data_IF_539163653707
#
_entry.id   IF_539163653707
#
_cell.length_a   1.000
_cell.length_b   1.000
_cell.length_c   1.000
_cell.angle_alpha   90.00
_cell.angle_beta   90.00
_cell.angle_gamma   90.00
#
_symmetry.space_group_name_H-M   'P 1'
#
loop_
_entity.id
_entity.type
_entity.pdbx_description
1 polymer ?
#
# COMPACT_ATOMS: atom_id res chain seq x y z
N UNK A 1 20.35 -11.26 26.37
CA UNK A 1 19.47 -10.20 26.25
C UNK A 1 18.50 -10.24 24.92
N UNK A 2 17.45 -9.88 25.71
CA UNK A 2 16.21 -9.56 24.18
C UNK A 2 16.65 -8.84 24.13
N UNK A 3 16.37 -8.93 22.28
CA UNK A 3 16.11 -7.52 21.49
C UNK A 3 15.42 -6.48 21.54
N UNK A 4 15.53 -5.51 22.60
CA UNK A 4 14.44 -4.16 23.06
C UNK A 4 13.85 -3.55 21.42
N UNK A 5 13.24 -3.15 20.63
CA UNK A 5 13.05 -2.18 19.74
C UNK A 5 11.94 -0.97 20.26
N UNK A 6 12.52 0.09 19.42
CA UNK A 6 11.68 1.24 20.07
C UNK A 6 10.05 0.50 19.36
N UNK A 7 9.93 0.54 18.39
CA UNK A 7 8.42 -0.22 17.30
C UNK A 7 8.35 -1.57 17.06
N UNK A 8 7.18 -2.40 17.32
CA UNK A 8 7.35 -3.13 16.52
C UNK A 8 5.70 -2.98 15.19
N UNK A 9 6.42 -3.44 14.08
CA UNK A 9 5.20 -2.82 13.21
C UNK A 9 4.45 -4.16 12.76
N UNK A 10 3.86 -4.43 12.26
CA UNK A 10 2.98 -5.74 12.65
C UNK A 10 2.34 -5.69 10.75
N UNK A 11 3.15 -6.48 9.86
CA UNK A 11 2.77 -6.26 8.46
C UNK A 11 3.94 -5.31 8.03
N UNK A 12 4.15 -5.92 6.60
CA UNK A 12 4.76 -5.27 5.96
C UNK A 12 4.49 -5.06 4.61
N UNK A 13 2.77 -4.62 4.44
CA UNK A 13 1.87 -4.28 3.68
C UNK A 13 2.03 -2.67 3.59
N UNK A 14 1.32 -2.11 2.94
CA UNK A 14 1.32 -0.76 2.11
C UNK A 14 1.71 -0.12 2.79
N UNK A 15 0.56 0.44 4.24
CA UNK A 15 1.07 1.05 5.64
C UNK A 15 2.28 0.71 6.19
N UNK A 16 2.45 -0.06 6.37
CA UNK A 16 3.35 -0.94 7.39
C UNK A 16 5.13 -0.65 6.97
N UNK A 17 4.94 -0.21 5.45
CA UNK A 17 6.30 0.03 4.71
C UNK A 17 6.44 1.23 5.37
N UNK A 18 5.37 2.14 4.90
CA UNK A 18 6.06 3.59 5.17
C UNK A 18 5.91 4.09 7.06
N UNK A 19 5.38 3.27 7.92
CA UNK A 19 5.27 3.56 9.01
C UNK A 19 6.63 3.06 9.62
N UNK A 20 7.04 1.75 8.96
CA UNK A 20 8.29 1.71 9.29
C UNK A 20 9.37 2.41 8.54
N UNK A 21 9.03 2.75 7.44
CA UNK A 21 10.65 3.71 6.62
C UNK A 21 10.65 4.90 7.46
N UNK A 22 9.33 5.93 7.87
CA UNK A 22 9.57 6.99 8.36
C UNK A 22 9.82 6.72 9.93
N UNK A 23 9.35 5.97 10.13
CA UNK A 23 10.39 5.44 12.18
C UNK A 23 11.66 5.39 11.55
N UNK A 24 12.13 4.84 10.87
CA UNK A 24 13.75 4.61 10.71
C UNK A 24 14.20 5.53 10.45
N UNK A 25 13.67 6.22 9.50
CA UNK A 25 13.94 8.01 9.16
C UNK A 25 14.46 8.89 10.31
N UNK A 26 13.53 8.54 11.54
CA UNK A 26 13.63 9.54 12.13
C UNK A 26 14.67 9.00 13.18
N UNK A 27 15.59 7.35 13.18
CA UNK A 27 16.20 6.96 14.04
C UNK A 27 15.47 5.80 15.07
N UNK A 28 14.59 5.75 15.05
CA UNK A 28 14.66 4.15 15.49
C UNK A 28 14.41 3.19 15.29
N UNK A 29 14.56 1.97 16.58
CA UNK A 29 14.65 0.85 15.87
C UNK A 29 13.40 0.37 15.62
N UNK A 30 13.32 -0.50 14.91
CA UNK A 30 12.04 -0.57 14.10
C UNK A 30 12.13 -2.40 13.93
N UNK A 31 11.13 -3.29 14.22
CA UNK A 31 10.98 -4.83 13.85
C UNK A 31 9.65 -4.39 13.24
N UNK A 32 10.28 -4.56 11.35
CA UNK A 32 9.12 -5.01 10.64
C UNK A 32 8.99 -6.38 10.61
N UNK A 33 7.57 -7.00 11.38
CA UNK A 33 7.17 -8.64 11.13
C UNK A 33 6.28 -8.34 9.67
N UNK A 34 6.86 -9.62 8.93
CA UNK A 34 5.61 -10.03 7.40
C UNK A 34 5.57 -11.30 7.86
N UNK A 35 4.32 -11.69 7.50
CA UNK A 35 4.13 -13.25 7.53
C UNK A 35 4.53 -13.86 6.22
N UNK A 36 4.30 -13.01 4.80
CA UNK A 36 4.68 -13.67 3.58
C UNK A 36 6.50 -13.46 3.46
N UNK A 37 7.27 -14.10 2.27
CA UNK A 37 8.28 -14.11 2.22
C UNK A 37 8.92 -12.36 1.35
N UNK A 38 10.13 -12.60 0.24
CA UNK A 38 10.59 -11.37 -0.54
C UNK A 38 9.65 -11.29 -1.63
N UNK A 39 9.22 -10.42 -2.20
CA UNK A 39 9.07 -9.50 -3.09
C UNK A 39 9.84 -9.57 -4.73
N UNK A 40 10.55 -10.38 -4.75
CA UNK A 40 11.66 -10.98 -5.86
C UNK A 40 11.15 -11.68 -6.67
N UNK A 41 10.06 -12.31 -6.37
CA UNK A 41 9.19 -12.35 -7.87
C UNK A 41 9.47 -11.77 -9.27
N UNK A 42 9.61 -12.66 -10.28
CA UNK A 42 9.73 -11.43 -11.52
C UNK A 42 8.80 -11.23 -11.63
N UNK A 43 7.65 -12.16 -11.42
CA UNK A 43 5.98 -11.43 -11.69
C UNK A 43 5.62 -10.68 -10.68
N UNK A 44 5.86 -10.30 -9.59
CA UNK A 44 5.56 -9.13 -8.47
C UNK A 44 6.35 -7.55 -9.18
N UNK A 45 7.36 -7.50 -9.99
CA UNK A 45 8.32 -6.42 -10.92
C UNK A 45 8.02 -6.41 -12.24
N UNK A 46 7.40 -7.34 -13.24
CA UNK A 46 6.55 -7.03 -14.42
C UNK A 46 5.39 -6.51 -14.37
N UNK A 47 4.64 -5.88 -14.25
CA UNK A 47 3.40 -4.72 -14.04
C UNK A 47 2.36 -6.13 -14.66
N UNK A 48 2.59 -6.77 -16.03
CA UNK A 48 1.42 -7.90 -16.48
C UNK A 48 1.81 -9.08 -15.99
N UNK A 49 2.12 -9.33 -14.85
CA UNK A 49 2.48 -10.26 -13.64
C UNK A 49 1.19 -10.23 -12.54
N UNK A 50 1.30 -9.19 -12.60
CA UNK A 50 -0.21 -9.34 -11.45
C UNK A 50 -1.12 -10.36 -11.72
N UNK A 51 -1.43 -10.76 -13.14
CA UNK A 51 -2.54 -11.93 -13.17
C UNK A 51 -2.00 -13.55 -12.67
N UNK A 52 -0.72 -13.37 -12.90
CA UNK A 52 -0.27 -14.66 -11.99
C UNK A 52 0.27 -14.94 -10.65
N UNK A 53 -0.27 -13.53 -10.21
CA UNK A 53 -0.23 -13.77 -8.57
C UNK A 53 -1.34 -14.03 -7.70
N UNK A 54 -2.58 -13.44 -8.20
CA UNK A 54 -3.90 -13.46 -7.65
C UNK A 54 -3.87 -14.78 -7.22
N UNK A 55 -3.64 -15.97 -7.49
CA UNK A 55 -4.23 -16.97 -7.46
C UNK A 55 -2.94 -17.94 -6.64
N UNK A 56 -1.94 -17.52 -6.41
CA UNK A 56 -0.39 -17.74 -5.95
C UNK A 56 -0.34 -17.69 -4.42
N UNK A 57 -0.65 -19.01 -3.76
CA UNK A 57 -0.55 -19.04 -2.37
C UNK A 57 0.25 -18.89 -1.61
N UNK A 58 1.35 -18.60 -2.31
CA UNK A 58 3.11 -18.25 -2.06
C UNK A 58 3.22 -16.63 -1.97
N UNK A 59 2.17 -15.74 -2.51
CA UNK A 59 2.13 -14.31 -2.35
C UNK A 59 0.92 -13.68 -1.64
N UNK A 60 -0.30 -14.58 -1.82
CA UNK A 60 -1.25 -14.47 -1.40
C UNK A 60 -2.33 -14.66 -0.14
N UNK A 61 -2.98 -14.59 0.31
CA UNK A 61 -4.02 -15.12 1.30
C UNK A 61 -4.97 -16.14 1.05
N UNK A 62 -4.96 -15.57 0.06
CA UNK A 62 -6.77 -16.33 -1.39
C UNK A 62 -7.68 -16.40 -0.64
N UNK A 63 -7.88 -15.37 -0.01
CA UNK A 63 -9.23 -15.20 1.03
C UNK A 63 -10.39 -15.51 0.44
N UNK A 64 -11.55 -15.66 0.84
CA UNK A 64 -12.86 -15.68 -0.02
C UNK A 64 -13.94 -15.49 1.29
N UNK A 65 -14.67 -14.83 0.61
CA UNK A 65 -15.89 -13.86 1.49
C UNK A 65 -16.67 -15.33 1.64
N UNK A 66 -17.64 -14.95 2.90
CA UNK A 66 -18.99 -15.68 3.14
C UNK A 66 -19.83 -15.36 1.91
N UNK A 67 -20.70 -16.65 1.61
CA UNK A 67 -21.49 -16.49 0.50
C UNK A 67 -22.33 -15.12 1.13
N UNK A 68 -22.37 -14.11 -0.08
CA UNK A 68 -23.39 -12.95 -0.71
C UNK A 68 -24.48 -13.28 -0.93
N UNK A 69 -25.97 -13.19 -0.29
CA UNK A 69 -26.91 -13.26 -0.60
C UNK A 69 -27.44 -12.48 -1.54
N UNK A 70 -27.25 -11.23 -2.10
CA UNK A 70 -27.82 -10.68 -2.68
C UNK A 70 -26.82 -11.07 -4.27
N UNK A 71 -25.97 -11.71 -4.02
CA UNK A 71 -25.15 -12.52 -5.32
C UNK A 71 -25.47 -13.46 -5.61
N UNK A 72 -26.75 -14.14 -5.38
CA UNK A 72 -27.06 -15.83 -5.64
C UNK A 72 -26.75 -16.36 -4.95
N UNK A 73 -26.16 -16.41 -3.37
CA UNK A 73 -25.31 -16.91 -2.20
C UNK A 73 -23.80 -17.08 -2.78
N UNK A 74 -23.61 -16.15 -3.68
CA UNK A 74 -21.78 -16.38 -4.43
C UNK A 74 -21.28 -16.40 -3.80
N UNK A 75 -19.82 -16.65 -3.13
CA UNK A 75 -18.68 -16.69 -2.21
C UNK A 75 -17.78 -15.67 -3.08
N UNK A 76 -17.07 -14.41 -2.91
CA UNK A 76 -16.23 -13.69 -3.37
C UNK A 76 -14.71 -13.63 -2.83
N UNK A 77 -14.23 -13.94 -4.21
CA UNK A 77 -12.36 -13.84 -4.29
C UNK A 77 -12.03 -12.75 -3.61
N UNK A 78 -11.41 -12.70 -2.35
CA UNK A 78 -10.62 -11.53 -2.06
C UNK A 78 -9.21 -11.84 -1.94
N UNK A 79 -8.50 -11.18 -2.55
CA UNK A 79 -7.42 -11.42 -2.70
C UNK A 79 -6.61 -10.26 -2.29
N UNK A 80 -5.51 -10.78 -1.24
CA UNK A 80 -4.64 -9.79 0.19
C UNK A 80 -3.02 -10.74 0.15
N UNK A 81 -2.14 -9.59 -0.06
CA UNK A 81 -1.04 -10.06 -0.34
C UNK A 81 -0.28 -10.62 0.97
N UNK A 82 0.24 -11.76 0.91
CA UNK A 82 1.42 -12.47 1.66
C UNK A 82 2.94 -11.89 1.06
N UNK A 83 3.28 -11.14 1.52
CA UNK A 83 4.58 -11.07 0.88
C UNK A 83 5.27 -9.47 1.48
N UNK A 84 6.24 -9.16 1.15
CA UNK A 84 6.72 -7.88 1.45
C UNK A 84 6.18 -6.75 0.25
N UNK A 85 5.94 -5.69 1.00
CA UNK A 85 4.52 -4.70 0.27
C UNK A 85 3.21 -5.28 0.16
N UNK A 86 2.97 -6.11 0.66
CA UNK A 86 1.56 -6.45 0.51
C UNK A 86 0.85 -6.56 -0.31
N UNK A 87 -0.42 -6.03 -0.23
CA UNK A 87 -1.01 -6.16 -1.66
C UNK A 87 -1.00 -5.45 -3.19
N UNK A 88 0.32 -4.23 -1.91
CA UNK A 88 1.05 -2.87 -2.79
C UNK A 88 1.65 -4.13 -4.04
N UNK A 89 1.81 -4.88 -3.52
CA UNK A 89 3.25 -5.92 -4.52
C UNK A 89 2.33 -7.12 -5.41
N UNK A 90 0.96 -6.97 -5.48
CA UNK A 90 0.49 -8.36 -6.55
C UNK A 90 -0.92 -7.46 -6.74
N UNK A 91 -1.49 -6.01 -6.66
CA UNK A 91 -2.48 -5.24 -6.88
C UNK A 91 -2.09 -5.00 -8.90
N UNK A 92 -3.17 -4.20 -9.36
CA UNK A 92 -2.64 -4.17 -10.87
C UNK A 92 -2.24 -2.28 -10.71
N UNK A 93 -1.30 -2.00 -9.43
CA UNK A 93 -0.87 -0.95 -9.40
C UNK A 93 -1.35 0.78 -9.99
N UNK A 94 -2.58 0.91 -9.95
CA UNK A 94 -3.29 1.89 -10.47
C UNK A 94 -3.52 2.95 -9.56
N UNK A 95 -2.77 3.65 -9.55
CA UNK A 95 -2.88 5.02 -8.51
C UNK A 95 -4.05 5.97 -8.67
N UNK A 96 -4.97 5.62 -7.70
CA UNK A 96 -5.78 6.33 -7.52
C UNK A 96 -6.07 6.88 -6.56
N UNK A 97 -6.48 8.01 -5.98
CA UNK A 97 -7.09 8.84 -4.37
C UNK A 97 -8.56 9.10 -4.53
N UNK A 98 -9.03 8.95 -3.23
CA UNK A 98 -10.25 9.55 -2.87
C UNK A 98 -10.57 10.88 -3.43
N UNK A 99 -12.18 11.40 -3.21
CA UNK A 99 -12.05 12.79 -3.93
C UNK A 99 -11.89 13.87 -2.90
N UNK A 100 -12.03 14.75 -2.63
CA UNK A 100 -11.90 15.70 -1.54
C UNK A 100 -13.39 15.29 -0.75
N UNK A 101 -13.96 15.61 -1.54
CA UNK A 101 -15.51 15.52 -1.14
C UNK A 101 -15.79 14.21 0.21
N UNK A 102 -14.96 13.07 -0.10
CA UNK A 102 -14.99 11.75 0.47
C UNK A 102 -14.13 12.02 1.99
N UNK A 103 -13.22 12.85 2.00
CA UNK A 103 -12.06 13.38 3.28
C UNK A 103 -13.13 14.58 4.00
N UNK A 104 -13.71 14.90 3.39
CA UNK A 104 -14.38 16.11 4.04
C UNK A 104 -15.75 15.56 4.94
N UNK A 105 -16.18 14.25 4.11
CA UNK A 105 -17.53 13.45 4.50
C UNK A 105 -16.41 12.68 5.89
N UNK A 106 -15.98 12.19 6.13
CA UNK A 106 -15.24 11.55 7.14
C UNK A 106 -15.19 12.95 8.34
N UNK A 107 -14.69 13.99 7.50
CA UNK A 107 -14.27 15.25 8.66
C UNK A 107 -15.45 15.54 8.98
N UNK A 108 -16.48 15.80 8.65
CA UNK A 108 -17.77 15.73 9.22
C UNK A 108 -18.50 14.78 9.65
N UNK A 109 -17.75 13.98 9.89
CA UNK A 109 -18.61 12.86 10.65
C UNK A 109 -17.84 12.12 12.20
N UNK A 110 -16.98 13.32 12.00
CA UNK A 110 -16.01 13.53 13.62
C UNK A 110 -15.03 13.09 13.46
N UNK A 111 -13.80 12.68 12.35
CA UNK A 111 -12.76 12.30 12.04
C UNK A 111 -12.09 13.33 12.02
N UNK A 112 -12.09 14.53 12.78
CA UNK A 112 -10.98 15.69 12.98
C UNK A 112 -9.60 15.41 12.35
N UNK A 113 -9.07 16.50 11.19
CA UNK A 113 -7.76 16.44 10.82
C UNK A 113 -8.08 15.13 9.37
N UNK A 114 -8.92 14.94 9.33
CA UNK A 114 -9.29 14.10 7.83
C UNK A 114 -9.83 14.47 6.75
N UNK A 115 -9.74 15.89 7.03
CA UNK A 115 -10.42 16.54 5.82
C UNK A 115 -8.95 16.58 4.73
N UNK A 116 -9.79 17.03 3.40
CA UNK A 116 -9.23 17.27 2.02
C UNK A 116 -7.77 18.06 2.45
N UNK A 117 -7.95 18.93 2.85
CA UNK A 117 -6.62 20.48 3.36
C UNK A 117 -5.72 19.70 3.97
N UNK A 118 -6.10 18.88 5.13
CA UNK A 118 -5.03 18.25 5.95
C UNK A 118 -4.29 16.79 5.39
N UNK A 119 -5.15 16.25 4.73
CA UNK A 119 -4.50 14.82 3.78
C UNK A 119 -3.85 15.23 2.42
N UNK A 120 -4.44 16.32 1.66
CA UNK A 120 -3.23 16.54 0.88
C UNK A 120 -2.27 16.76 1.12
N UNK A 121 -1.70 18.01 1.56
CA UNK A 121 -0.28 17.63 1.89
C UNK A 121 1.06 16.53 2.24
N UNK A 122 0.19 15.36 2.45
CA UNK A 122 0.39 14.22 2.97
C UNK A 122 0.81 13.03 1.69
N UNK A 123 -0.53 13.31 0.62
CA UNK A 123 -0.55 12.37 -0.78
C UNK A 123 0.90 13.55 -1.73
N UNK A 124 0.81 14.95 -1.64
CA UNK A 124 2.33 15.19 -2.06
C UNK A 124 3.10 14.91 -1.62
N UNK A 125 3.52 14.55 -0.27
CA UNK A 125 4.85 14.28 0.63
C UNK A 125 5.45 12.65 0.40
N UNK A 126 4.45 12.09 -0.48
CA UNK A 126 5.04 10.59 -0.54
C UNK A 126 4.59 10.52 -1.91
N UNK A 127 4.50 11.56 -3.08
CA UNK A 127 4.51 11.42 -4.28
C UNK A 127 5.61 11.32 -5.15
N UNK A 128 5.94 10.90 -6.25
CA UNK A 128 6.77 11.42 -7.06
C UNK A 128 6.16 11.56 -8.84
N UNK A 129 5.40 12.40 -8.73
CA UNK A 129 4.82 12.60 -9.75
C UNK A 129 5.69 12.51 -11.28
N UNK A 130 5.40 11.69 -12.29
CA UNK A 130 6.14 11.93 -13.75
C UNK A 130 5.93 13.20 -14.05
N UNK A 131 4.81 13.82 -14.09
CA UNK A 131 4.11 14.66 -14.73
C UNK A 131 4.79 16.05 -14.08
N UNK A 132 5.61 16.03 -12.95
CA UNK A 132 5.84 17.19 -12.13
C UNK A 132 5.01 17.32 -11.40
N UNK A 133 5.32 18.60 -10.38
CA UNK A 133 4.75 19.00 -9.24
C UNK A 133 3.87 20.14 -9.58
N UNK A 134 2.15 20.15 -8.78
CA UNK A 134 1.15 20.80 -9.13
C UNK A 134 0.26 21.26 -7.80
N UNK A 135 -0.64 21.82 -7.81
CA UNK A 135 -1.78 22.15 -7.03
C UNK A 135 -1.46 20.41 -6.08
N UNK A 136 -2.31 19.50 -6.78
CA UNK A 136 -2.77 18.37 -6.47
C UNK A 136 -1.74 17.43 -6.26
N UNK A 137 -0.45 17.65 -7.04
CA UNK A 137 0.72 16.61 -7.13
C UNK A 137 2.15 16.98 -6.32
N UNK A 138 2.80 16.20 -6.18
CA UNK A 138 4.23 16.04 -5.66
C UNK A 138 4.91 15.44 -6.24
N UNK A 139 6.42 16.15 -5.98
CA UNK A 139 7.36 15.83 -6.62
C UNK A 139 8.65 14.79 -5.68
N UNK A 140 9.72 13.87 -6.03
CA UNK A 140 10.71 13.37 -5.15
C UNK A 140 10.41 12.83 -4.04
N UNK A 141 8.52 12.54 -3.74
CA UNK A 141 8.43 11.34 -2.64
C UNK A 141 8.95 10.22 -3.44
N UNK A 142 9.02 8.94 -2.03
CA UNK A 142 9.35 7.76 -2.58
C UNK A 142 8.34 7.05 -3.25
N UNK A 143 7.55 7.43 -3.72
CA UNK A 143 6.13 6.49 -3.90
C UNK A 143 6.40 6.84 -5.57
N UNK A 144 6.55 6.26 -6.68
CA UNK A 144 6.80 6.77 -7.74
C UNK A 144 5.02 6.41 -8.77
N UNK A 145 5.25 7.76 -9.57
CA UNK A 145 3.85 7.43 -10.00
C UNK A 145 3.77 8.29 -11.45
N UNK A 146 3.52 7.20 -12.34
CA UNK A 146 3.70 7.35 -14.32
C UNK A 146 2.77 7.01 -14.80
N UNK A 147 2.81 7.99 -16.16
CA UNK A 147 1.94 7.57 -16.99
C UNK A 147 1.92 5.94 -17.60
N UNK A 148 0.81 5.65 -17.96
CA UNK A 148 0.85 4.13 -19.56
C UNK A 148 1.86 4.33 -20.09
N UNK A 149 2.81 3.28 -20.26
CA UNK A 149 3.90 3.66 -21.57
C UNK A 149 3.27 3.48 -22.90
N UNK A 150 2.31 3.07 -23.14
CA UNK A 150 1.51 3.50 -24.54
C UNK A 150 0.01 3.28 -24.31
N UNK A 151 -0.69 4.09 -25.08
CA UNK A 151 -2.50 4.30 -25.40
C UNK A 151 -2.47 3.04 -26.48
N UNK A 152 -3.60 2.55 -25.98
CA UNK A 152 -4.21 1.25 -27.28
C UNK A 152 -5.11 2.41 -28.26
N UNK A 153 -5.38 2.28 -29.57
CA UNK A 153 -6.38 2.91 -30.78
C UNK A 153 -7.79 2.35 -29.96
N UNK A 154 -7.88 1.43 -29.28
CA UNK A 154 -9.64 0.97 -28.95
C UNK A 154 -9.79 1.84 -27.58
N UNK A 155 -8.98 2.11 -26.78
CA UNK A 155 -8.71 3.03 -25.88
C UNK A 155 -9.29 4.21 -26.45
N UNK A 156 -8.38 4.88 -27.55
CA UNK A 156 -9.32 6.49 -27.71
C UNK A 156 -10.32 6.28 -28.36
N UNK A 157 -10.25 5.28 -28.88
CA UNK A 157 -12.26 5.05 -30.05
C UNK A 157 -13.11 5.32 -28.71
N UNK A 158 -12.60 4.36 -27.24
CA UNK A 158 -13.74 4.53 -26.44
C UNK A 158 -14.05 6.20 -25.84
N UNK A 159 -12.64 6.35 -25.80
CA UNK A 159 -12.82 8.57 -25.11
C UNK A 159 -13.48 9.19 -26.02
N UNK A 160 -13.15 8.90 -26.86
CA UNK A 160 -13.63 9.51 -28.52
C UNK A 160 -15.52 9.34 -27.85
N UNK A 161 -16.10 8.10 -28.39
CA UNK A 161 -17.21 7.84 -28.26
C UNK A 161 -18.14 8.21 -26.61
N UNK A 162 -17.53 7.97 -25.58
CA UNK A 162 -17.45 8.74 -24.00
C UNK A 162 -18.07 10.04 -24.00
N UNK A 163 -17.18 10.95 -24.91
CA UNK A 163 -17.06 12.45 -24.97
C UNK A 163 -18.59 12.91 -26.16
N UNK A 164 -18.56 12.35 -27.15
CA UNK A 164 -19.92 12.40 -27.91
C UNK A 164 -21.16 11.73 -27.01
N UNK A 165 -21.11 10.74 -26.35
CA UNK A 165 -22.07 10.87 -25.37
C UNK A 165 -22.13 11.74 -24.25
N UNK A 166 -21.28 12.96 -23.77
CA UNK A 166 -21.05 13.77 -22.76
C UNK A 166 -20.09 13.57 -21.73
N UNK A 167 -19.84 12.21 -21.82
CA UNK A 167 -18.96 12.27 -20.54
C UNK A 167 -17.44 12.52 -21.26
N UNK A 168 -16.75 13.66 -20.28
CA UNK A 168 -15.78 14.83 -20.41
C UNK A 168 -14.37 13.88 -20.56
N UNK A 169 -13.20 14.13 -21.42
CA UNK A 169 -11.91 13.39 -20.96
C UNK A 169 -11.44 14.03 -19.83
N UNK A 170 -11.11 13.15 -19.28
CA UNK A 170 -10.23 13.09 -18.07
C UNK A 170 -8.56 13.04 -18.41
N UNK A 171 -7.52 14.36 -17.97
CA UNK A 171 -6.36 13.28 -18.29
C UNK A 171 -5.59 13.54 -16.82
N UNK A 172 -6.80 13.70 -15.68
CA UNK A 172 -5.63 13.04 -14.24
C UNK A 172 -7.03 13.20 -13.23
N UNK A 173 -7.16 11.63 -12.78
CA UNK A 173 -8.24 11.57 -11.64
C UNK A 173 -8.07 11.61 -10.10
N UNK A 174 -6.94 12.43 -10.42
CA UNK A 174 -5.83 12.58 -8.59
C UNK A 174 -5.98 14.36 -8.24
N UNK A 175 -6.60 15.20 -9.81
CA UNK A 175 -6.35 16.46 -9.87
C UNK A 175 -8.18 17.17 -9.54
N UNK A 176 -8.51 18.08 -10.09
CA UNK A 176 -9.78 18.94 -9.12
C UNK A 176 -10.87 17.67 -9.26
N UNK A 177 -10.55 17.40 -10.45
CA UNK A 177 -12.59 16.25 -10.81
C UNK A 177 -11.86 15.16 -10.66
N UNK A 178 -12.80 14.08 -10.41
CA UNK A 178 -12.46 12.46 -11.07
C UNK A 178 -13.47 11.88 -12.14
N UNK A 179 -14.42 12.68 -12.69
CA UNK A 179 -15.32 12.72 -13.59
C UNK A 179 -14.68 12.57 -14.92
N UNK A 180 -15.44 11.92 -15.85
CA UNK A 180 -15.39 11.42 -17.20
C UNK A 180 -14.43 10.59 -17.48
N UNK A 181 -13.91 10.15 -18.45
CA UNK A 181 -12.92 9.09 -19.03
C UNK A 181 -11.51 8.99 -19.39
N UNK A 182 -10.35 8.73 -18.85
CA UNK A 182 -9.12 8.63 -19.55
C UNK A 182 -8.38 7.58 -18.82
N UNK A 183 -7.03 7.75 -19.12
CA UNK A 183 -5.83 6.50 -18.36
C UNK A 183 -5.47 7.07 -17.14
N UNK A 184 -5.54 5.68 -16.47
CA UNK A 184 -4.95 6.12 -15.16
C UNK A 184 -3.26 5.90 -14.91
N UNK A 185 -2.87 6.48 -14.13
CA UNK A 185 -1.23 6.37 -13.89
C UNK A 185 -1.26 5.35 -12.90
N UNK A 186 -0.14 4.90 -12.94
CA UNK A 186 0.17 3.58 -12.22
C UNK A 186 1.64 3.53 -11.50
N UNK A 187 1.63 2.97 -10.27
CA UNK A 187 2.60 2.76 -9.29
C UNK A 187 3.97 2.31 -10.22
N UNK A 188 4.65 2.78 -11.12
CA UNK A 188 5.38 2.10 -11.59
C UNK A 188 7.14 2.83 -11.38
N UNK A 189 8.12 2.30 -11.48
CA UNK A 189 9.68 3.04 -12.04
C UNK A 189 10.11 2.14 -13.24
N UNK A 190 10.24 2.84 -14.30
CA UNK A 190 11.04 2.60 -15.20
C UNK A 190 10.53 1.01 -15.68
N UNK A 191 9.11 1.15 -15.95
CA UNK A 191 8.11 0.15 -16.34
C UNK A 191 8.19 -1.18 -15.29
N UNK A 192 8.81 -1.34 -14.01
CA UNK A 192 8.84 -1.99 -13.20
C UNK A 192 7.64 -1.29 -12.08
N UNK A 193 7.16 -2.30 -11.29
CA UNK A 193 6.13 -1.97 -10.28
C UNK A 193 7.04 -1.52 -9.33
N UNK A 194 6.65 -0.07 -8.67
CA UNK A 194 6.82 0.31 -7.97
C UNK A 194 6.06 0.33 -6.03
N UNK A 195 6.52 -0.64 -5.53
CA UNK A 195 5.39 -0.90 -4.00
C UNK A 195 6.17 -0.28 -3.02
N UNK A 196 5.35 0.36 -2.29
CA UNK A 196 5.75 1.09 -0.54
C UNK A 196 6.84 0.01 -0.29
N UNK A 197 6.83 -1.37 -0.41
CA UNK A 197 8.64 -1.52 -0.06
C UNK A 197 9.65 -1.35 -0.68
N UNK A 198 9.58 -1.02 -2.09
CA UNK A 198 10.76 -0.80 -2.86
C UNK A 198 10.85 1.29 -2.65
N UNK A 199 9.84 1.90 -2.16
CA UNK A 199 9.81 3.52 -1.91
C UNK A 199 10.06 3.88 -0.19
N UNK A 200 10.25 3.06 0.41
CA UNK A 200 9.78 3.33 1.51
C UNK A 200 10.85 2.20 2.54
N UNK A 201 11.10 1.60 2.19
CA UNK A 201 12.42 0.46 3.06
C UNK A 201 13.46 0.27 2.25
N UNK A 202 14.44 1.49 1.98
CA UNK A 202 15.44 1.88 0.83
C UNK A 202 16.31 2.81 2.04
N UNK A 203 17.53 3.00 1.68
CA UNK A 203 18.61 3.84 2.10
C UNK A 203 18.85 4.17 3.23
N UNK A 204 19.18 5.17 3.55
CA UNK A 204 19.15 5.28 5.00
C UNK A 204 18.44 4.39 6.42
N UNK A 205 16.94 5.03 6.44
CA UNK A 205 15.80 4.03 7.17
C UNK A 205 16.82 2.72 7.30
N UNK A 206 16.99 1.84 6.15
CA UNK A 206 17.03 0.91 6.64
C UNK A 206 18.05 0.30 7.71
N UNK A 207 19.07 1.27 8.39
CA UNK A 207 19.77 0.63 9.48
C UNK A 207 19.39 0.58 10.29
N UNK A 208 18.13 1.04 11.01
CA UNK A 208 17.55 1.30 11.61
C UNK A 208 16.17 0.00 11.75
N UNK A 209 15.65 -0.49 10.81
CA UNK A 209 14.79 -1.40 10.74
C UNK A 209 15.18 -3.09 10.53
N UNK A 210 14.68 -3.92 11.44
CA UNK A 210 15.23 -5.12 11.46
C UNK A 210 13.52 -5.66 10.41
N UNK A 211 13.83 -6.14 9.26
CA UNK A 211 12.55 -6.91 8.49
C UNK A 211 12.90 -8.54 8.61
N UNK A 212 11.66 -8.90 9.23
CA UNK A 212 11.54 -10.11 9.73
C UNK A 212 10.35 -10.86 8.45
N UNK A 213 11.21 -11.57 7.45
CA UNK A 213 10.08 -12.25 6.72
C UNK A 213 9.55 -13.92 7.41
N UNK A 214 8.41 -14.20 6.88
CA UNK A 214 8.18 -15.59 7.39
C UNK A 214 7.38 -15.26 8.75
N UNK A 215 7.27 -14.42 9.21
CA UNK A 215 7.26 -13.91 10.75
C UNK A 215 5.46 -13.69 10.97
N UNK A 216 4.93 -14.65 11.58
CA UNK A 216 2.92 -14.80 11.65
C UNK A 216 3.16 -14.57 13.14
N UNK A 217 2.60 -13.14 13.08
CA UNK A 217 2.14 -12.47 15.06
C UNK A 217 1.00 -13.30 15.03
N UNK A 218 0.82 -14.00 16.45
CA UNK A 218 0.26 -14.70 16.69
C UNK A 218 -1.01 -14.00 17.50
N UNK A 219 -0.21 -13.48 18.94
CA UNK A 219 -0.74 -12.67 19.71
C UNK A 219 0.05 -11.31 20.37
N UNK A 220 -0.67 -9.97 20.19
CA UNK A 220 0.19 -9.12 21.32
C UNK A 220 0.44 -9.14 22.62
N UNK A 221 1.61 -9.15 23.69
CA UNK A 221 1.83 -9.52 24.62
C UNK A 221 1.49 -8.33 25.71
N UNK A 222 0.44 -8.36 26.08
CA UNK A 222 -0.47 -7.13 27.01
C UNK A 222 0.32 -7.58 28.87
N UNK A 223 0.59 -6.52 29.19
CA UNK A 223 0.81 -6.38 30.72
C UNK A 223 0.62 -4.98 30.92
N UNK A 224 -0.56 -5.41 32.41
CA UNK A 224 -1.39 -4.20 32.82
C UNK A 224 -2.15 -3.34 31.85
N UNK A 225 -2.70 -4.12 30.98
CA UNK A 225 -3.36 -3.32 29.88
C UNK A 225 -2.37 -2.75 28.98
N UNK A 226 -0.78 -2.63 28.96
CA UNK A 226 -0.11 -1.83 27.85
C UNK A 226 0.86 -2.79 27.11
N UNK A 227 0.51 -3.01 25.65
CA UNK A 227 1.29 -3.59 24.84
C UNK A 227 2.76 -3.62 25.23
N UNK A 228 3.35 -4.01 25.53
CA UNK A 228 4.93 -4.98 25.80
C UNK A 228 5.58 -4.81 24.81
N UNK A 229 4.73 -6.08 23.97
CA UNK A 229 5.57 -6.80 22.78
C UNK A 229 4.75 -7.76 22.24
N UNK A 230 5.10 -8.84 21.07
CA UNK A 230 4.24 -10.16 20.29
C UNK A 230 4.82 -10.60 20.45
N UNK A 231 4.09 -11.90 20.32
CA UNK A 231 4.13 -13.35 19.48
C UNK A 231 4.15 -14.07 18.57
N UNK A 232 5.16 -14.35 18.09
CA UNK A 232 5.58 -14.70 16.31
C UNK A 232 5.99 -15.77 15.87
N UNK A 233 5.48 -16.77 15.34
CA UNK A 233 6.48 -17.68 14.46
C UNK A 233 6.96 -17.60 13.46
N UNK A 234 7.87 -18.57 13.04
CA UNK A 234 8.00 -18.82 11.94
C UNK A 234 8.86 -20.29 12.16
N UNK A 235 9.27 -20.62 10.66
CA UNK A 235 9.75 -22.28 10.18
C UNK A 235 11.30 -22.45 11.74
N UNK A 236 11.59 -21.39 12.01
CA UNK A 236 12.43 -22.05 13.32
C UNK A 236 11.70 -22.28 15.16
N UNK A 237 10.30 -21.66 14.75
CA UNK A 237 9.84 -21.56 15.85
C UNK A 237 9.20 -20.99 16.38
N UNK A 238 8.86 -20.75 17.89
CA UNK A 238 8.15 -19.50 18.31
C UNK A 238 9.12 -18.66 19.01
N UNK A 239 8.91 -16.74 18.76
CA UNK A 239 9.52 -15.76 19.30
C UNK A 239 8.84 -15.26 19.77
N UNK A 240 9.09 -14.35 20.87
CA UNK A 240 8.99 -12.78 21.44
C UNK A 240 9.81 -11.90 21.23
N UNK A 241 9.26 -10.83 20.88
CA UNK A 241 9.68 -9.63 20.85
C UNK A 241 8.89 -8.54 21.78
N UNK A 242 10.17 -7.68 22.07
CA UNK A 242 9.80 -6.65 23.09
C UNK A 242 9.45 -5.13 22.83
N UNK A 243 8.61 -3.96 23.13
CA UNK A 243 9.15 -2.72 22.96
C UNK A 243 9.24 -1.82 23.93
N UNK A 244 9.55 -0.48 23.80
CA UNK A 244 9.74 0.27 24.57
C UNK A 244 9.07 1.22 24.42
N UNK A 245 8.43 1.29 23.06
CA UNK A 245 7.32 2.80 22.61
C UNK A 245 6.20 2.11 22.60
N UNK A 246 5.63 1.30 21.56
CA UNK A 246 4.64 0.86 20.93
C UNK A 246 4.48 -0.02 20.08
N UNK A 247 3.11 -1.27 19.81
CA UNK A 247 3.10 -2.09 19.15
C UNK A 247 2.30 -1.33 18.14
N UNK A 248 2.56 -1.57 16.53
CA UNK A 248 1.61 -0.60 15.30
C UNK A 248 1.06 -2.33 14.52
N UNK A 249 -0.05 -2.00 14.89
CA UNK A 249 -0.82 -3.22 13.82
C UNK A 249 -1.43 -2.32 12.32
N UNK A 250 -0.95 -3.17 11.25
CA UNK A 250 -0.40 -2.23 9.59
C UNK A 250 -1.73 -3.60 9.01
#
# INVERSE_FOLDING_TARGET
MESKYDYIVIGAGSSGCVVAGRLGEAGYKVLLLEAGGKDNSPWIKIPLGYSKLYNNPKVNWCYTSEPEPELNNRPLFQPRGKVLGGSGSINGMIYMRGQAQDFNAWEAQGCVGWGWEEVLPYFKKSENQQRGASEFHGVGGPLEVSDLPSNHALGEAFHSASAALGSPRNHDFNGADQVGTGYVQINTKKQRRWSTASGFLTGPAMQNITVQLGAMVENIILHNGVATGVRWGNKSGKHESFVTQEVIVC
#
